data_IF_048939840652
#
_entry.id   IF_048939840652
#
_cell.length_a   1.000
_cell.length_b   1.000
_cell.length_c   1.000
_cell.angle_alpha   90.00
_cell.angle_beta   90.00
_cell.angle_gamma   90.00
#
_symmetry.space_group_name_H-M   'P 1'
#
loop_
_entity.id
_entity.type
_entity.pdbx_description
1 polymer ?
#
# COMPACT_ATOMS: atom_id res chain seq x y z
N UNK A 1 13.29 30.31 26.67
CA UNK A 1 13.73 29.02 25.76
C UNK A 1 12.74 28.86 24.77
N UNK A 2 12.85 29.87 23.56
CA UNK A 2 12.29 29.54 22.19
C UNK A 2 12.88 28.20 21.67
N UNK A 3 12.05 27.15 21.95
CA UNK A 3 12.96 26.21 20.89
C UNK A 3 12.10 25.39 19.82
N UNK A 4 12.87 26.49 19.04
CA UNK A 4 12.81 25.34 17.16
C UNK A 4 11.42 25.45 16.36
N UNK A 5 11.30 26.68 15.55
CA UNK A 5 10.32 26.42 14.74
C UNK A 5 10.22 25.53 14.04
N UNK A 6 10.40 23.88 14.21
CA UNK A 6 10.29 23.44 13.04
C UNK A 6 9.16 22.33 13.47
N UNK A 7 8.33 21.66 12.66
CA UNK A 7 7.74 21.78 11.06
C UNK A 7 6.24 21.58 11.31
N UNK A 8 5.30 22.05 11.36
CA UNK A 8 3.94 22.22 10.34
C UNK A 8 4.14 22.10 8.86
N UNK A 9 5.47 22.29 8.45
CA UNK A 9 5.63 22.55 6.69
C UNK A 9 6.18 20.80 6.75
N UNK A 10 6.59 19.88 6.82
CA UNK A 10 7.34 19.27 7.16
C UNK A 10 5.88 17.64 6.60
N UNK A 11 4.99 17.90 7.43
CA UNK A 11 3.95 17.20 7.23
C UNK A 11 3.14 17.04 6.42
N UNK A 12 2.65 16.22 5.15
CA UNK A 12 2.30 16.13 3.84
C UNK A 12 1.15 15.81 3.61
N UNK A 13 0.14 15.86 3.32
CA UNK A 13 -1.13 14.87 2.79
C UNK A 13 -0.65 13.70 2.75
N UNK A 14 -0.92 12.71 3.20
CA UNK A 14 -1.04 10.80 2.67
C UNK A 14 -1.10 10.86 1.51
N UNK A 15 0.02 9.69 0.68
CA UNK A 15 -0.28 9.60 -0.87
C UNK A 15 -0.11 8.23 -0.62
N UNK A 16 -1.22 7.68 -1.32
CA UNK A 16 -1.90 6.13 -1.35
C UNK A 16 -1.63 6.21 -2.56
N UNK A 17 -0.91 4.26 -2.69
CA UNK A 17 -0.62 3.85 -3.84
C UNK A 17 -1.38 2.64 -3.56
N UNK A 18 -2.60 2.58 -4.44
CA UNK A 18 -3.47 1.16 -4.78
C UNK A 18 -2.89 0.02 -5.64
N UNK A 19 -2.86 -1.00 -5.93
CA UNK A 19 -2.48 -2.10 -6.33
C UNK A 19 -3.60 -3.41 -6.49
N UNK A 20 -4.62 -3.02 -7.46
CA UNK A 20 -5.68 -4.19 -7.66
C UNK A 20 -5.05 -5.88 -8.40
N UNK A 21 -4.05 -5.61 -8.23
CA UNK A 21 -3.41 -6.99 -9.36
C UNK A 21 -3.87 -8.02 -8.89
N UNK A 22 -4.94 -8.50 -8.03
CA UNK A 22 -4.74 -9.88 -7.79
C UNK A 22 -6.54 -10.10 -8.32
N UNK A 23 -7.40 -8.68 -8.19
CA UNK A 23 -8.44 -8.70 -8.60
C UNK A 23 -8.80 -9.38 -10.17
N UNK A 24 -7.70 -10.26 -10.90
CA UNK A 24 -8.50 -10.73 -12.43
C UNK A 24 -9.71 -11.55 -12.45
N UNK A 25 -10.66 -11.21 -13.04
CA UNK A 25 -11.37 -12.26 -13.28
C UNK A 25 -10.98 -13.36 -14.34
N UNK A 26 -10.47 -14.33 -13.70
CA UNK A 26 -10.06 -15.74 -13.87
C UNK A 26 -11.23 -16.57 -14.79
N UNK A 27 -12.16 -15.75 -14.90
CA UNK A 27 -13.26 -16.82 -15.44
C UNK A 27 -14.24 -15.41 -16.08
N UNK A 28 -14.08 -15.86 -17.42
CA UNK A 28 -14.52 -14.72 -18.76
C UNK A 28 -16.36 -15.18 -18.39
N UNK A 29 -16.54 -15.88 -17.07
CA UNK A 29 -18.04 -16.20 -17.23
C UNK A 29 -19.03 -15.87 -16.16
N UNK A 30 -18.39 -15.02 -15.80
CA UNK A 30 -19.08 -14.44 -14.66
C UNK A 30 -19.24 -12.82 -14.64
N UNK A 31 -20.33 -12.34 -14.99
CA UNK A 31 -20.83 -11.15 -15.17
C UNK A 31 -20.80 -10.01 -13.83
N UNK A 32 -21.16 -10.91 -13.25
CA UNK A 32 -21.53 -10.72 -11.66
C UNK A 32 -20.58 -10.01 -11.16
N UNK A 33 -19.34 -10.95 -11.22
CA UNK A 33 -17.39 -10.90 -10.52
C UNK A 33 -17.37 -10.01 -11.00
N UNK A 34 -17.41 -9.60 -12.59
CA UNK A 34 -17.02 -8.63 -13.02
C UNK A 34 -17.29 -6.83 -12.49
N UNK A 35 -18.50 -7.03 -12.32
CA UNK A 35 -19.72 -5.60 -12.36
C UNK A 35 -18.70 -5.20 -10.46
N UNK A 36 -18.80 -6.57 -9.83
CA UNK A 36 -18.32 -6.19 -8.15
C UNK A 36 -16.55 -5.75 -8.23
N UNK A 37 -15.74 -6.36 -8.95
CA UNK A 37 -14.55 -6.17 -9.18
C UNK A 37 -14.41 -4.51 -9.71
N UNK A 38 -15.48 -4.11 -10.62
CA UNK A 38 -15.42 -2.86 -11.59
C UNK A 38 -15.62 -1.62 -10.48
N UNK A 39 -16.79 -2.14 -9.56
CA UNK A 39 -17.72 -1.22 -8.60
C UNK A 39 -16.12 -1.20 -7.25
N UNK A 40 -16.06 -2.31 -7.13
CA UNK A 40 -14.90 -1.72 -5.98
C UNK A 40 -13.18 -1.62 -6.08
N UNK A 41 -12.58 -1.42 -7.95
CA UNK A 41 -11.55 -0.47 -8.23
C UNK A 41 -12.01 1.21 -8.40
N UNK A 42 -13.19 1.40 -9.44
CA UNK A 42 -13.58 2.33 -9.93
C UNK A 42 -14.35 3.10 -8.64
N UNK A 43 -15.24 3.05 -7.78
CA UNK A 43 -15.81 3.57 -6.71
C UNK A 43 -15.54 3.34 -5.37
N UNK A 44 -14.94 2.30 -5.10
CA UNK A 44 -14.75 2.17 -3.70
C UNK A 44 -13.48 2.72 -3.28
N UNK A 45 -12.53 1.70 -3.90
CA UNK A 45 -10.67 2.60 -3.46
C UNK A 45 -10.67 3.53 -3.64
N UNK A 46 -10.89 4.26 -4.72
CA UNK A 46 -10.60 6.07 -5.38
C UNK A 46 -11.60 6.31 -3.98
N UNK A 47 -12.69 6.01 -3.57
CA UNK A 47 -13.26 7.02 -2.57
C UNK A 47 -12.43 6.90 -1.19
N UNK A 48 -11.82 5.41 -0.61
CA UNK A 48 -11.12 5.42 0.13
C UNK A 48 -10.07 6.28 0.42
N UNK A 49 -9.44 6.16 -0.60
CA UNK A 49 -7.88 6.60 -1.05
C UNK A 49 -8.02 7.88 -0.51
N UNK A 50 -9.18 9.07 -1.31
CA UNK A 50 -9.40 10.23 -1.41
C UNK A 50 -9.40 10.93 0.30
N UNK A 51 -10.45 10.06 0.96
CA UNK A 51 -10.70 9.98 2.50
C UNK A 51 -9.69 10.25 3.16
N UNK A 52 -9.53 8.80 2.71
CA UNK A 52 -7.51 8.88 3.75
C UNK A 52 -6.43 9.65 3.40
N UNK A 53 -6.14 10.32 2.60
CA UNK A 53 -5.47 11.22 1.81
C UNK A 53 -5.32 12.81 2.66
N UNK A 54 -6.84 12.66 2.60
CA UNK A 54 -7.54 14.67 2.95
C UNK A 54 -7.43 14.32 4.83
N UNK A 55 -7.56 13.04 5.38
CA UNK A 55 -7.97 13.41 6.95
C UNK A 55 -6.82 13.22 7.35
N UNK A 56 -5.47 12.30 6.71
CA UNK A 56 -4.08 12.49 7.72
C UNK A 56 -2.97 13.03 6.95
N UNK A 57 -2.29 13.52 7.79
CA UNK A 57 -0.96 14.05 7.63
C UNK A 57 0.07 12.94 7.78
N UNK A 58 1.16 12.78 7.36
CA UNK A 58 2.23 12.06 7.25
C UNK A 58 3.37 13.02 7.20
N UNK A 59 4.42 12.04 7.73
CA UNK A 59 5.74 12.62 7.37
C UNK A 59 6.10 11.47 6.32
N UNK A 60 6.61 12.16 5.21
CA UNK A 60 6.71 11.57 3.62
C UNK A 60 7.73 10.32 3.59
N UNK A 61 7.78 9.66 2.87
CA UNK A 61 8.84 8.63 2.82
C UNK A 61 9.52 8.84 2.36
N UNK A 62 11.12 9.07 2.40
CA UNK A 62 12.58 9.56 2.01
C UNK A 62 12.45 9.27 0.35
N UNK A 63 12.26 7.70 0.05
CA UNK A 63 13.09 6.98 -1.24
C UNK A 63 12.16 6.04 -1.86
N UNK A 64 10.78 6.35 -1.64
CA UNK A 64 9.55 5.97 -1.92
C UNK A 64 9.33 4.80 -1.36
N UNK A 65 8.71 3.20 -2.22
CA UNK A 65 7.86 2.51 -1.18
C UNK A 65 8.58 1.05 -2.41
N UNK A 66 9.15 0.15 -2.22
CA UNK A 66 9.05 -1.09 -2.77
C UNK A 66 8.76 -2.20 -2.23
N UNK A 67 7.47 -2.80 -2.97
CA UNK A 67 6.82 -3.68 -2.81
C UNK A 67 7.27 -5.14 -3.50
N UNK A 68 7.23 -6.02 -2.82
CA UNK A 68 8.22 -7.25 -3.31
C UNK A 68 6.77 -8.30 -3.67
N UNK A 69 7.39 -9.33 -4.43
CA UNK A 69 6.16 -10.71 -4.28
C UNK A 69 6.93 -11.38 -2.83
N UNK A 70 5.55 -12.01 -2.20
CA UNK A 70 5.05 -12.81 -0.93
C UNK A 70 4.43 -13.56 -1.39
N UNK A 71 4.27 -14.81 -0.45
CA UNK A 71 2.77 -15.96 -0.16
C UNK A 71 1.26 -15.69 -0.91
N UNK A 72 1.42 -14.30 -0.35
CA UNK A 72 0.06 -13.56 -0.39
C UNK A 72 -0.32 -13.06 -1.59
N UNK A 73 1.17 -12.66 -2.63
CA UNK A 73 0.59 -11.94 -3.74
C UNK A 73 1.87 -11.75 -4.89
N UNK A 74 1.47 -11.89 -5.83
CA UNK A 74 2.81 -11.96 -6.79
C UNK A 74 2.58 -10.74 -7.92
N UNK A 75 3.68 -10.15 -8.08
CA UNK A 75 3.85 -8.85 -9.06
C UNK A 75 4.03 -8.89 -10.30
N UNK A 76 3.62 -8.69 -11.54
CA UNK A 76 4.69 -8.70 -12.73
C UNK A 76 6.24 -8.15 -12.79
N UNK A 77 7.22 -8.95 -11.84
CA UNK A 77 8.20 -8.55 -12.24
C UNK A 77 8.87 -9.10 -10.47
N UNK A 78 8.31 -9.52 -10.01
CA UNK A 78 8.53 -9.63 -8.67
C UNK A 78 8.86 -8.48 -7.31
N UNK A 79 8.75 -7.74 -7.74
CA UNK A 79 8.99 -6.38 -7.04
C UNK A 79 8.03 -4.98 -8.01
N UNK A 80 7.56 -4.06 -7.27
CA UNK A 80 6.77 -2.96 -7.98
C UNK A 80 7.53 -1.27 -6.94
N UNK A 81 8.46 -0.71 -7.73
CA UNK A 81 8.51 0.71 -6.96
C UNK A 81 7.68 2.02 -7.30
N UNK A 82 7.19 2.36 -5.82
CA UNK A 82 6.41 3.53 -6.27
C UNK A 82 7.24 4.85 -5.41
N UNK A 83 7.78 5.71 -6.59
CA UNK A 83 7.85 7.26 -5.77
C UNK A 83 6.87 7.68 -5.44
N UNK A 84 7.22 8.76 -5.21
CA UNK A 84 6.49 9.53 -4.48
C UNK A 84 5.18 8.87 -3.04
N UNK A 85 5.15 8.22 -2.70
CA UNK A 85 4.07 6.96 -2.03
C UNK A 85 4.54 6.69 -0.63
N UNK A 86 3.21 6.67 0.18
CA UNK A 86 3.90 6.86 2.01
C UNK A 86 3.04 5.60 2.27
N UNK A 87 2.23 5.07 1.43
CA UNK A 87 1.50 3.75 1.90
C UNK A 87 1.45 2.99 0.57
N UNK A 88 1.80 1.74 0.23
CA UNK A 88 1.04 1.08 -0.94
C UNK A 88 -0.17 -0.13 -0.36
N UNK A 89 -0.91 -0.42 -1.08
CA UNK A 89 -1.89 -1.09 -0.61
C UNK A 89 -2.19 -1.88 -1.80
N UNK A 90 -2.57 -3.21 -1.45
CA UNK A 90 -2.30 -4.58 -2.46
C UNK A 90 -3.55 -5.16 -1.98
N UNK A 91 -4.25 -4.99 -3.11
CA UNK A 91 -6.20 -5.89 -3.19
C UNK A 91 -5.85 -7.08 -3.26
N UNK A 92 -6.18 -8.20 -2.75
CA UNK A 92 -6.14 -9.58 -3.09
C UNK A 92 -7.55 -10.13 -3.00
N UNK A 93 -7.98 -11.20 -3.73
CA UNK A 93 -8.99 -12.28 -3.46
C UNK A 93 -8.35 -13.10 -2.10
N UNK A 94 -10.36 -13.02 -1.52
CA UNK A 94 -9.65 -13.68 -0.58
C UNK A 94 -9.11 -15.57 -0.12
N UNK A 95 -9.10 -15.84 -1.18
CA UNK A 95 -8.36 -17.26 -1.32
C UNK A 95 -6.95 -17.62 -1.04
N UNK A 96 -6.36 -16.21 -0.97
CA UNK A 96 -4.91 -16.24 -0.61
C UNK A 96 -4.37 -15.59 0.61
N UNK A 97 -4.77 -16.73 1.56
CA UNK A 97 -4.50 -16.73 3.23
C UNK A 97 -2.93 -16.73 3.16
N UNK A 98 -2.82 -15.74 3.73
CA UNK A 98 -1.02 -15.95 4.75
C UNK A 98 -0.97 -16.21 5.59
N UNK A 99 -0.39 -16.97 6.70
CA UNK A 99 -0.22 -17.13 8.07
C UNK A 99 0.86 -16.33 7.96
N UNK A 100 0.28 -15.11 9.35
CA UNK A 100 1.11 -13.96 9.29
C UNK A 100 2.61 -14.16 9.70
N UNK A 101 3.21 -14.13 8.56
CA UNK A 101 4.77 -13.63 8.13
C UNK A 101 4.94 -12.13 9.64
N UNK A 102 5.84 -12.46 10.42
CA UNK A 102 6.35 -12.12 11.17
C UNK A 102 6.70 -10.20 10.36
N UNK A 103 6.22 -9.54 10.95
CA UNK A 103 7.04 -7.74 10.43
C UNK A 103 8.08 -7.78 10.79
N UNK A 104 9.44 -8.30 10.28
CA UNK A 104 10.83 -8.31 10.49
C UNK A 104 11.17 -6.12 10.84
N UNK A 105 11.53 -6.35 12.02
CA UNK A 105 11.38 -4.83 12.85
C UNK A 105 13.20 -4.62 12.00
N UNK A 106 12.63 -3.69 11.50
CA UNK A 106 13.61 -2.61 10.80
C UNK A 106 14.61 -1.85 12.08
N UNK A 107 15.63 -2.64 12.06
CA UNK A 107 16.92 -1.52 12.32
C UNK A 107 16.98 -2.22 14.14
N UNK A 108 18.84 -2.81 13.77
CA UNK A 108 19.01 -3.23 15.26
C UNK A 108 20.18 -3.60 15.18
N UNK A 109 21.26 -2.75 14.74
CA UNK A 109 22.86 -3.15 14.91
C UNK A 109 23.37 -4.02 16.06
N UNK A 110 23.95 -4.67 16.41
CA UNK A 110 24.71 -5.64 17.59
C UNK A 110 26.17 -6.26 17.07
N UNK A 111 26.95 -5.35 16.83
CA UNK A 111 28.29 -6.11 16.65
C UNK A 111 28.22 -7.15 18.02
N UNK A 112 29.65 -7.99 17.95
CA UNK A 112 30.18 -8.53 19.09
C UNK A 112 30.03 -9.90 19.61
N UNK A 113 30.79 -11.09 19.74
CA UNK A 113 32.08 -11.00 19.53
C UNK A 113 32.53 -12.95 19.36
#
# INVERSE_FOLDING_TARGET
FDQGGETASSYRPLRISIKAKGLRSSSDDDPDRAARLSFLTDTILPQASTFWSSALRVFPASDGITVRDNECFRLAGGEDHHDDTDIVVVVVEETSYCEEGVVGDAGGGARSG
#
